data_IF_154573206786
#
_entry.id   IF_154573206786
#
_cell.length_a   1.000
_cell.length_b   1.000
_cell.length_c   1.000
_cell.angle_alpha   90.00
_cell.angle_beta   90.00
_cell.angle_gamma   90.00
#
_symmetry.space_group_name_H-M   'P 1'
#
loop_
_entity.id
_entity.type
_entity.pdbx_description
1 polymer ?
#
# COMPACT_ATOMS: atom_id res chain seq x y z
N UNK A 1 26.24 42.32 49.07
CA UNK A 1 26.93 42.35 50.46
C UNK A 1 25.44 41.91 51.40
N UNK A 2 25.16 41.37 51.94
CA UNK A 2 24.43 41.29 53.27
C UNK A 2 23.03 41.19 53.08
N UNK A 3 22.20 40.02 53.01
CA UNK A 3 22.64 38.56 54.36
C UNK A 3 20.92 38.00 53.79
N UNK A 4 20.82 37.11 54.54
CA UNK A 4 19.83 35.77 54.70
C UNK A 4 18.88 35.79 55.72
N UNK A 5 17.81 35.39 55.75
CA UNK A 5 17.23 34.62 57.21
C UNK A 5 16.62 33.45 56.38
N UNK A 6 16.53 32.02 56.25
CA UNK A 6 16.05 31.28 56.48
C UNK A 6 14.72 30.71 57.87
N UNK A 7 13.48 30.41 57.27
CA UNK A 7 13.19 29.59 58.31
C UNK A 7 12.17 28.28 58.04
N UNK A 8 12.55 27.24 57.71
CA UNK A 8 11.52 26.08 57.28
C UNK A 8 10.55 25.18 58.74
N UNK A 9 9.43 25.25 57.77
CA UNK A 9 8.66 24.39 58.98
C UNK A 9 8.62 23.19 58.13
N UNK A 10 8.86 21.84 58.87
CA UNK A 10 8.02 20.61 58.55
C UNK A 10 6.95 20.40 58.97
N UNK A 11 6.20 20.01 58.24
CA UNK A 11 4.96 19.17 59.04
C UNK A 11 4.54 17.85 58.37
N UNK A 12 5.05 16.66 58.74
CA UNK A 12 4.53 15.15 58.01
C UNK A 12 3.10 14.92 58.31
N UNK A 13 1.97 14.42 57.86
CA UNK A 13 0.74 13.27 57.98
C UNK A 13 0.65 12.84 56.62
N UNK A 14 1.28 11.53 56.31
CA UNK A 14 0.61 10.45 56.57
C UNK A 14 -1.01 10.05 56.71
N UNK A 15 -1.15 9.82 54.73
CA UNK A 15 -2.23 8.36 55.00
C UNK A 15 -2.28 7.78 53.61
N UNK A 16 -2.13 6.36 53.74
CA UNK A 16 -1.76 5.13 53.05
C UNK A 16 -2.16 5.53 51.50
N UNK A 17 -1.02 4.33 50.94
CA UNK A 17 -1.48 3.83 49.72
C UNK A 17 -2.91 2.61 49.76
N UNK A 18 -3.65 3.11 48.82
CA UNK A 18 -5.09 2.39 48.00
C UNK A 18 -3.90 1.02 47.52
N UNK A 19 -4.75 -0.46 47.98
CA UNK A 19 -4.27 -1.42 46.84
C UNK A 19 -4.78 -1.80 46.19
N UNK A 20 -3.82 -2.04 44.80
CA UNK A 20 -4.23 -2.57 43.43
C UNK A 20 -4.50 -4.41 43.92
N UNK A 21 -5.14 -4.90 43.27
CA UNK A 21 -4.74 -6.52 43.77
C UNK A 21 -4.15 -6.85 42.59
N UNK A 22 -2.84 -7.80 43.07
CA UNK A 22 -2.10 -8.56 42.05
C UNK A 22 -2.72 -10.02 42.41
N UNK A 23 -3.60 -10.21 41.00
CA UNK A 23 -3.71 -11.71 40.47
C UNK A 23 -2.59 -12.42 41.05
N UNK A 24 -2.42 -13.13 41.46
CA UNK A 24 -0.86 -13.97 42.30
C UNK A 24 -1.84 -15.39 41.21
N UNK A 25 -0.76 -15.45 40.42
CA UNK A 25 -0.96 -17.25 39.82
C UNK A 25 0.04 -18.17 40.24
N UNK A 26 -0.65 -19.49 40.76
CA UNK A 26 0.16 -20.39 41.73
C UNK A 26 1.23 -21.08 41.35
N UNK A 27 2.26 -20.91 41.93
CA UNK A 27 3.77 -21.13 42.04
C UNK A 27 3.70 -22.99 41.92
N UNK A 28 3.31 -23.58 40.81
CA UNK A 28 3.97 -25.00 40.43
C UNK A 28 5.13 -25.02 40.42
N UNK A 29 6.04 -25.30 41.64
CA UNK A 29 7.60 -26.04 42.16
C UNK A 29 7.50 -27.32 41.82
N UNK A 30 8.27 -27.65 40.87
CA UNK A 30 9.23 -29.11 40.75
C UNK A 30 8.57 -30.25 39.92
N UNK A 31 8.78 -30.16 38.97
CA UNK A 31 9.05 -31.95 38.13
C UNK A 31 10.63 -32.01 37.86
N UNK A 32 11.08 -31.94 38.40
CA UNK A 32 12.92 -32.64 38.10
C UNK A 32 12.77 -34.26 37.09
N UNK A 33 13.29 -33.96 35.87
CA UNK A 33 13.24 -35.54 35.18
C UNK A 33 13.95 -35.17 34.39
N UNK A 34 15.33 -35.81 34.25
CA UNK A 34 16.17 -35.85 33.31
C UNK A 34 15.65 -36.75 32.07
N UNK A 35 15.91 -36.58 31.50
CA UNK A 35 16.51 -38.08 30.14
C UNK A 35 16.22 -36.97 28.58
N UNK A 36 17.98 -36.73 28.26
CA UNK A 36 18.28 -37.55 26.87
C UNK A 36 17.21 -37.21 25.41
N UNK A 37 17.24 -36.30 24.60
CA UNK A 37 17.63 -36.55 23.36
C UNK A 37 17.41 -37.58 22.79
N UNK A 38 16.07 -37.32 21.33
CA UNK A 38 16.21 -37.90 20.41
C UNK A 38 15.53 -37.30 19.54
N UNK A 39 16.44 -36.64 18.70
CA UNK A 39 15.58 -36.00 16.68
C UNK A 39 14.93 -37.21 16.47
N UNK A 40 13.74 -36.80 16.22
CA UNK A 40 12.80 -37.57 15.12
C UNK A 40 11.87 -37.11 14.48
N UNK A 41 12.53 -36.22 12.96
CA UNK A 41 11.25 -35.11 12.37
C UNK A 41 10.19 -36.51 11.59
N UNK A 42 8.97 -36.15 12.49
CA UNK A 42 7.89 -37.00 11.63
C UNK A 42 7.50 -36.04 10.79
N UNK A 43 7.70 -35.87 9.37
CA UNK A 43 7.01 -35.32 8.17
C UNK A 43 5.77 -35.69 8.57
N UNK A 44 4.62 -34.24 8.33
CA UNK A 44 3.43 -34.44 8.01
C UNK A 44 3.39 -34.28 6.36
N UNK A 45 3.24 -35.84 5.43
CA UNK A 45 2.79 -35.48 4.47
C UNK A 45 1.25 -35.27 3.92
N UNK A 46 1.34 -34.24 3.55
CA UNK A 46 0.12 -33.74 2.91
C UNK A 46 -0.82 -34.45 1.69
N UNK A 47 -2.15 -34.65 2.17
CA UNK A 47 -2.47 -35.35 0.79
C UNK A 47 -2.35 -34.44 -0.14
N UNK A 48 -1.81 -34.81 -1.45
CA UNK A 48 -2.14 -34.23 -2.83
C UNK A 48 -3.51 -34.45 -3.26
N UNK A 49 -4.08 -33.18 -3.74
CA UNK A 49 -5.84 -33.36 -4.43
C UNK A 49 -5.27 -32.77 -5.96
N UNK A 50 -5.52 -33.60 -6.97
CA UNK A 50 -4.70 -32.78 -8.45
C UNK A 50 -5.33 -31.85 -9.33
N UNK A 51 -5.09 -30.93 -8.95
CA UNK A 51 -5.98 -29.76 -9.82
C UNK A 51 -4.86 -28.54 -10.18
N UNK A 52 -3.64 -28.87 -10.09
CA UNK A 52 -2.78 -27.89 -11.76
C UNK A 52 -1.64 -28.58 -12.32
N UNK A 53 -2.03 -28.96 -13.46
CA UNK A 53 -0.85 -29.48 -14.35
C UNK A 53 -0.07 -28.69 -14.45
N UNK A 54 1.17 -29.58 -13.97
CA UNK A 54 2.25 -29.03 -14.66
C UNK A 54 2.69 -29.25 -16.21
N UNK A 55 3.04 -28.35 -16.65
CA UNK A 55 3.30 -28.90 -17.87
C UNK A 55 5.23 -28.21 -17.71
N UNK A 56 5.64 -29.75 -17.97
CA UNK A 56 7.26 -29.93 -18.26
C UNK A 56 7.27 -30.05 -20.00
N UNK A 57 8.21 -29.12 -20.55
CA UNK A 57 8.51 -29.38 -21.84
C UNK A 57 9.17 -29.44 -21.76
N UNK A 58 9.70 -30.82 -22.80
CA UNK A 58 11.32 -31.31 -23.46
C UNK A 58 11.47 -30.77 -24.47
N UNK A 59 12.59 -30.19 -25.28
CA UNK A 59 12.99 -29.12 -26.42
C UNK A 59 12.77 -30.72 -26.92
N UNK A 60 13.03 -30.89 -28.54
CA UNK A 60 13.54 -31.45 -29.28
C UNK A 60 13.90 -30.19 -30.95
N UNK A 61 14.87 -30.68 -31.69
CA UNK A 61 14.65 -29.38 -32.93
C UNK A 61 14.30 -29.43 -33.93
N UNK A 62 14.59 -27.72 -34.39
CA UNK A 62 15.03 -28.04 -36.08
C UNK A 62 13.86 -26.96 -36.62
N UNK A 63 14.37 -25.91 -37.58
CA UNK A 63 14.32 -25.30 -38.56
C UNK A 63 12.87 -25.16 -39.28
N UNK A 64 12.32 -24.20 -39.46
CA UNK A 64 12.85 -22.74 -40.49
C UNK A 64 11.29 -21.58 -40.23
N UNK A 65 12.18 -20.45 -41.16
CA UNK A 65 10.95 -19.00 -40.50
C UNK A 65 10.01 -18.89 -41.21
N UNK A 66 9.00 -18.64 -40.72
CA UNK A 66 8.09 -17.32 -40.73
C UNK A 66 7.58 -16.19 -40.27
N UNK A 67 7.95 -15.53 -41.03
CA UNK A 67 7.60 -14.22 -40.85
C UNK A 67 6.37 -13.51 -40.68
N UNK A 68 6.81 -12.83 -38.68
CA UNK A 68 5.28 -11.99 -38.95
C UNK A 68 5.93 -10.97 -37.57
N UNK A 69 5.38 -10.30 -38.61
CA UNK A 69 6.04 -8.51 -37.57
C UNK A 69 5.21 -8.41 -36.40
N UNK A 70 5.89 -8.70 -35.30
CA UNK A 70 5.82 -7.67 -33.97
C UNK A 70 6.49 -6.83 -34.12
N UNK A 71 5.41 -6.09 -33.69
CA UNK A 71 4.97 -4.42 -33.43
C UNK A 71 6.01 -4.03 -32.17
N UNK A 72 7.41 -4.07 -32.29
CA UNK A 72 8.37 -3.70 -31.10
C UNK A 72 8.02 -2.61 -30.59
N UNK A 73 7.09 -2.44 -29.18
CA UNK A 73 7.35 -1.19 -28.29
C UNK A 73 8.47 -0.61 -28.38
N UNK A 74 8.77 0.30 -28.47
CA UNK A 74 10.24 0.47 -28.50
C UNK A 74 9.72 1.71 -27.11
N UNK A 75 10.76 0.93 -26.36
CA UNK A 75 10.99 1.80 -24.90
C UNK A 75 12.10 2.41 -25.72
N UNK A 76 11.74 3.63 -25.88
CA UNK A 76 12.78 4.83 -25.92
C UNK A 76 13.74 4.92 -24.58
N UNK A 77 14.92 4.94 -24.57
CA UNK A 77 16.10 4.87 -23.39
C UNK A 77 15.95 6.75 -23.00
N UNK A 78 14.63 6.69 -22.65
CA UNK A 78 14.54 8.28 -21.90
C UNK A 78 16.12 8.54 -20.98
N UNK A 79 17.16 9.31 -21.38
CA UNK A 79 18.20 9.64 -20.49
C UNK A 79 17.33 10.03 -18.70
N UNK A 80 17.91 8.91 -18.06
CA UNK A 80 17.30 9.27 -16.69
C UNK A 80 17.46 11.16 -16.13
N UNK A 81 16.58 11.60 -15.71
CA UNK A 81 16.81 12.84 -15.14
C UNK A 81 16.95 13.02 -14.00
N UNK A 82 17.57 13.93 -13.35
CA UNK A 82 17.42 14.16 -12.13
C UNK A 82 16.43 14.39 -11.17
N UNK A 83 14.97 14.42 -11.76
CA UNK A 83 14.18 13.95 -11.28
C UNK A 83 13.80 12.44 -10.92
N UNK A 84 14.29 11.26 -11.59
CA UNK A 84 13.99 10.15 -11.82
C UNK A 84 15.20 9.64 -10.52
N UNK A 85 16.44 10.35 -10.64
CA UNK A 85 16.89 9.92 -9.70
C UNK A 85 16.60 10.42 -8.57
N UNK A 86 16.29 11.62 -7.80
CA UNK A 86 15.77 11.70 -7.17
C UNK A 86 14.41 10.74 -6.50
N UNK A 87 13.51 10.51 -7.23
CA UNK A 87 12.45 10.32 -6.73
C UNK A 87 13.18 8.50 -6.55
N UNK A 88 13.81 8.12 -7.59
CA UNK A 88 14.38 6.50 -6.95
C UNK A 88 15.03 6.48 -5.74
N UNK A 89 15.64 7.37 -4.96
CA UNK A 89 16.10 8.25 -3.43
C UNK A 89 15.22 8.02 -2.51
N UNK A 90 13.94 8.29 -3.48
CA UNK A 90 13.03 8.56 -1.84
C UNK A 90 12.22 7.51 -1.70
N UNK A 91 12.03 6.54 -3.15
CA UNK A 91 11.12 5.32 -3.17
C UNK A 91 12.13 4.00 -2.21
N UNK A 92 13.48 3.94 -2.80
CA UNK A 92 14.21 2.78 -2.50
C UNK A 92 14.13 2.51 -1.01
N UNK A 93 13.95 1.29 -0.77
CA UNK A 93 14.13 1.05 0.99
C UNK A 93 13.05 -0.88 0.92
N UNK A 94 13.66 -0.97 2.41
CA UNK A 94 12.28 -1.90 2.91
C UNK A 94 11.29 -0.61 4.04
N UNK A 95 10.05 -1.06 3.31
CA UNK A 95 8.55 -0.62 3.67
C UNK A 95 8.20 -1.88 4.42
N UNK A 96 7.27 -1.52 5.66
CA UNK A 96 6.81 -2.51 6.52
C UNK A 96 5.56 -1.59 7.12
N UNK A 97 4.64 -2.47 6.98
CA UNK A 97 3.36 -1.92 7.31
C UNK A 97 2.03 -2.76 7.59
N UNK A 98 1.06 -2.47 7.21
CA UNK A 98 -0.08 -3.12 7.31
C UNK A 98 -0.90 -3.13 5.85
N UNK A 99 -1.39 -4.13 5.37
CA UNK A 99 -1.96 -3.98 4.32
C UNK A 99 -3.80 -4.53 4.21
N UNK A 100 -5.12 -4.17 4.23
CA UNK A 100 -6.40 -4.42 4.08
C UNK A 100 -7.01 -4.06 2.36
N UNK A 101 -7.97 -4.89 1.94
CA UNK A 101 -8.98 -5.10 1.19
C UNK A 101 -10.24 -4.67 1.39
N UNK A 102 -11.11 -3.46 1.16
CA UNK A 102 -12.02 -3.04 1.45
C UNK A 102 -13.40 -3.48 -0.28
N UNK A 103 -14.56 -3.26 0.64
CA UNK A 103 -15.69 -2.84 -0.42
C UNK A 103 -15.58 -2.23 -0.99
N UNK A 104 -16.34 -1.54 -2.04
CA UNK A 104 -17.23 -0.48 -2.95
C UNK A 104 -17.25 0.55 -1.83
N UNK A 105 -18.39 -0.15 -0.53
CA UNK A 105 -18.18 1.05 -0.05
C UNK A 105 -17.68 1.09 1.36
N UNK A 106 -16.04 1.06 1.19
CA UNK A 106 -15.14 1.36 2.16
C UNK A 106 -15.17 0.58 3.43
N UNK A 107 -15.78 -0.48 3.22
CA UNK A 107 -16.15 -1.82 4.50
C UNK A 107 -14.70 -2.70 4.04
N UNK A 108 -14.06 -3.00 5.75
CA UNK A 108 -13.30 -3.87 5.87
C UNK A 108 -14.02 -5.34 4.95
N UNK A 109 -12.74 -6.27 4.36
CA UNK A 109 -12.84 -7.36 4.21
C UNK A 109 -11.77 -8.33 5.04
N UNK A 110 -12.96 -9.09 5.83
CA UNK A 110 -11.92 -10.41 7.04
C UNK A 110 -11.05 -10.65 5.89
N UNK A 111 -9.92 -11.63 6.60
CA UNK A 111 -9.52 -12.38 6.41
C UNK A 111 -9.79 -13.64 6.09
N UNK A 112 -9.73 -14.98 5.15
CA UNK A 112 -9.78 -15.64 4.91
C UNK A 112 -9.72 -17.26 6.10
N UNK A 113 -10.67 -17.28 6.51
CA UNK A 113 -10.22 -18.84 7.48
C UNK A 113 -8.89 -19.03 7.82
N UNK A 114 -8.67 -19.93 6.47
CA UNK A 114 -7.76 -20.49 6.34
C UNK A 114 -6.68 -19.87 6.76
N UNK A 115 -6.60 -18.85 6.56
CA UNK A 115 -5.43 -18.03 6.62
C UNK A 115 -4.92 -17.61 8.41
N UNK A 116 -6.28 -17.91 9.03
CA UNK A 116 -6.26 -16.50 10.58
C UNK A 116 -6.21 -17.93 11.14
N UNK A 117 -5.21 -17.63 12.65
CA UNK A 117 -5.16 -18.82 13.58
C UNK A 117 -6.31 -19.15 13.96
N UNK A 118 -6.56 -20.09 14.74
CA UNK A 118 -7.67 -21.06 15.49
C UNK A 118 -7.83 -20.08 16.75
N UNK A 119 -6.94 -19.41 16.81
CA UNK A 119 -6.97 -19.02 18.35
C UNK A 119 -7.56 -17.46 18.20
N UNK A 120 -7.22 -17.26 17.14
CA UNK A 120 -8.47 -15.97 16.98
C UNK A 120 -10.12 -16.15 17.32
N UNK A 121 -10.67 -17.19 16.46
CA UNK A 121 -11.70 -17.59 16.80
C UNK A 121 -12.17 -18.10 17.89
N UNK A 122 -11.43 -18.27 18.73
CA UNK A 122 -11.70 -18.56 20.41
C UNK A 122 -12.18 -17.52 20.55
N UNK A 123 -11.17 -16.74 20.29
CA UNK A 123 -11.05 -14.85 21.04
C UNK A 123 -12.18 -14.31 20.58
N UNK A 124 -12.89 -14.46 19.61
CA UNK A 124 -13.81 -13.62 19.18
C UNK A 124 -13.41 -12.71 17.82
N UNK A 125 -11.92 -12.73 17.74
CA UNK A 125 -11.49 -11.45 17.23
C UNK A 125 -11.21 -11.53 15.66
N UNK A 126 -11.99 -11.02 15.01
CA UNK A 126 -12.06 -11.08 13.62
C UNK A 126 -10.50 -10.10 12.99
N UNK A 127 -9.39 -10.89 12.04
CA UNK A 127 -8.92 -10.23 11.00
C UNK A 127 -8.96 -9.58 9.96
N UNK A 128 -8.43 -8.46 9.52
CA UNK A 128 -8.67 -7.78 8.44
C UNK A 128 -7.46 -7.01 8.22
N UNK A 129 -6.38 -7.07 8.51
CA UNK A 129 -5.30 -6.66 8.31
C UNK A 129 -3.76 -8.06 7.75
N UNK A 130 -3.44 -7.91 7.15
CA UNK A 130 -1.96 -7.94 6.53
C UNK A 130 -0.86 -7.76 7.48
N UNK A 131 -0.16 -8.35 8.24
CA UNK A 131 1.02 -7.71 7.89
C UNK A 131 1.61 -7.92 6.79
N UNK A 132 2.76 -7.07 6.47
CA UNK A 132 3.18 -6.56 5.16
C UNK A 132 4.41 -5.88 5.02
N UNK A 133 5.27 -6.42 3.68
CA UNK A 133 6.86 -5.44 3.36
C UNK A 133 6.25 -5.10 2.09
N UNK A 134 6.88 -4.26 1.33
CA UNK A 134 7.21 -3.84 0.35
C UNK A 134 8.74 -3.48 0.48
N UNK A 135 9.77 -4.23 0.32
CA UNK A 135 11.02 -4.14 -0.55
C UNK A 135 10.80 -3.41 -1.64
N UNK A 136 11.21 -1.78 -1.68
CA UNK A 136 10.52 -1.05 -3.28
C UNK A 136 12.79 -1.05 -3.90
N UNK A 137 12.63 -1.16 -4.85
CA UNK A 137 14.04 -0.44 -5.58
C UNK A 137 13.92 -0.09 -6.71
N UNK A 138 14.46 1.28 -7.17
CA UNK A 138 14.38 1.80 -7.82
C UNK A 138 15.52 2.14 -8.79
N UNK A 139 16.19 1.80 -10.05
CA UNK A 139 17.38 2.17 -10.22
C UNK A 139 17.12 3.52 -10.59
N UNK A 140 18.27 4.32 -10.00
CA UNK A 140 18.67 5.69 -10.23
C UNK A 140 18.73 6.29 -11.86
N UNK A 141 19.90 4.88 -12.65
CA UNK A 141 19.81 5.64 -14.03
C UNK A 141 19.40 4.73 -15.37
N UNK A 142 18.45 4.09 -14.41
CA UNK A 142 17.50 3.22 -15.46
C UNK A 142 16.01 3.57 -14.87
N UNK A 143 15.17 3.80 -15.84
CA UNK A 143 13.82 4.32 -15.76
C UNK A 143 13.14 2.77 -14.98
N UNK A 144 13.41 2.25 -14.23
CA UNK A 144 13.39 0.91 -13.26
C UNK A 144 13.29 0.97 -12.07
N UNK A 145 11.86 0.29 -11.62
CA UNK A 145 11.59 0.50 -10.62
C UNK A 145 11.40 -1.28 -10.50
N UNK A 146 11.34 -1.96 -9.05
CA UNK A 146 10.27 -2.74 -8.97
C UNK A 146 10.04 -2.64 -7.28
N UNK A 147 8.64 -3.11 -6.64
CA UNK A 147 7.85 -3.38 -5.29
C UNK A 147 8.00 -4.37 -5.67
N UNK A 148 8.04 -5.56 -4.18
CA UNK A 148 7.61 -6.86 -3.88
C UNK A 148 6.18 -6.82 -2.68
N UNK A 149 5.00 -6.64 -2.61
CA UNK A 149 4.25 -6.98 -1.86
C UNK A 149 4.54 -8.31 -1.34
N UNK A 150 5.40 -8.48 0.02
CA UNK A 150 4.93 -9.48 0.70
C UNK A 150 4.10 -9.80 1.84
N UNK A 151 3.07 -10.29 1.89
CA UNK A 151 1.96 -11.04 2.88
C UNK A 151 2.37 -11.59 4.20
N UNK A 152 2.21 -11.75 5.10
CA UNK A 152 2.68 -12.10 6.24
C UNK A 152 1.16 -13.13 6.85
N UNK A 153 1.76 -14.27 7.38
CA UNK A 153 1.09 -14.84 7.80
C UNK A 153 0.14 -14.52 9.64
N UNK A 154 -0.84 -13.70 9.78
CA UNK A 154 -1.16 -13.70 11.07
C UNK A 154 -0.59 -14.64 12.37
N UNK A 155 -0.15 -14.36 13.12
CA UNK A 155 0.78 -15.14 14.30
C UNK A 155 0.35 -15.21 15.60
N UNK A 156 0.18 -15.55 16.80
CA UNK A 156 -0.62 -15.47 18.33
C UNK A 156 0.91 -16.10 18.76
N UNK A 157 0.73 -15.44 20.23
CA UNK A 157 1.81 -15.68 21.37
C UNK A 157 3.19 -15.30 20.99
N UNK A 158 3.99 -16.23 21.62
CA UNK A 158 5.48 -15.94 21.64
C UNK A 158 5.79 -17.26 19.64
N UNK A 159 4.96 -17.30 19.53
CA UNK A 159 5.42 -17.74 17.78
C UNK A 159 5.12 -16.72 16.91
N UNK A 160 5.08 -15.09 17.45
CA UNK A 160 5.16 -14.22 16.59
C UNK A 160 6.92 -13.87 16.06
N UNK A 161 7.39 -13.65 16.91
CA UNK A 161 8.63 -13.97 16.22
C UNK A 161 9.32 -14.75 15.08
N UNK A 162 8.48 -15.79 14.75
CA UNK A 162 8.50 -16.50 13.21
C UNK A 162 7.95 -15.64 11.99
N UNK A 163 7.59 -14.91 11.41
CA UNK A 163 7.02 -13.98 10.42
C UNK A 163 6.88 -15.40 8.98
N UNK A 164 5.49 -15.54 8.71
CA UNK A 164 5.72 -16.88 7.40
C UNK A 164 5.10 -15.93 6.57
N UNK A 165 5.63 -16.28 5.57
CA UNK A 165 5.17 -15.79 3.56
C UNK A 165 4.06 -16.47 3.99
N UNK A 166 2.98 -15.50 3.53
CA UNK A 166 1.79 -15.93 2.49
C UNK A 166 1.62 -15.75 1.04
N UNK A 167 2.11 -14.71 0.98
CA UNK A 167 2.09 -14.72 -0.66
C UNK A 167 3.42 -13.61 -0.97
N UNK A 168 3.76 -13.17 -2.29
CA UNK A 168 4.57 -12.34 -2.46
C UNK A 168 3.97 -11.34 -4.18
N UNK A 169 3.55 -10.92 -3.90
CA UNK A 169 3.58 -9.82 -5.63
C UNK A 169 4.52 -9.13 -5.92
N UNK A 170 4.99 -9.41 -7.44
CA UNK A 170 6.28 -8.41 -7.72
C UNK A 170 5.94 -7.95 -8.88
N UNK A 171 6.24 -6.38 -8.45
CA UNK A 171 5.86 -5.93 -9.49
C UNK A 171 7.23 -4.48 -10.82
N UNK A 172 7.01 -5.02 -11.66
CA UNK A 172 8.21 -4.17 -12.24
C UNK A 172 7.83 -2.69 -13.26
N UNK A 173 8.66 -2.09 -13.44
CA UNK A 173 8.14 -0.66 -14.08
C UNK A 173 9.46 -0.89 -14.85
N UNK A 174 9.36 -0.70 -16.40
CA UNK A 174 10.30 -0.50 -17.44
C UNK A 174 11.16 -1.63 -17.25
N UNK A 175 12.08 -1.39 -18.50
CA UNK A 175 12.77 -2.63 -18.62
C UNK A 175 12.30 -3.68 -19.82
N UNK A 176 12.81 -4.74 -19.86
CA UNK A 176 12.30 -5.97 -20.26
C UNK A 176 11.07 -6.55 -19.76
N UNK A 177 10.79 -6.68 -18.49
CA UNK A 177 10.18 -7.59 -17.91
C UNK A 177 8.50 -6.03 -17.12
N UNK A 178 8.71 -5.20 -17.85
CA UNK A 178 7.62 -3.97 -17.21
C UNK A 178 6.41 -4.83 -17.82
N UNK A 179 5.53 -4.33 -16.52
CA UNK A 179 4.49 -4.90 -16.25
C UNK A 179 3.16 -3.42 -16.11
N UNK A 180 3.71 -2.76 -16.61
CA UNK A 180 2.95 -1.38 -16.78
C UNK A 180 2.31 -1.22 -17.91
N UNK A 181 0.83 -0.58 -17.89
CA UNK A 181 0.82 0.23 -18.81
C UNK A 181 0.88 2.07 -18.89
N UNK A 182 0.98 2.30 -17.62
CA UNK A 182 1.47 3.73 -17.69
C UNK A 182 1.83 3.68 -16.39
N UNK A 183 2.89 4.55 -15.81
CA UNK A 183 3.35 5.08 -14.80
C UNK A 183 4.22 6.19 -14.67
N UNK A 184 3.35 7.44 -13.61
CA UNK A 184 3.71 8.91 -13.68
C UNK A 184 4.31 8.75 -12.08
N UNK A 185 5.60 9.05 -12.00
CA UNK A 185 6.15 9.86 -10.80
C UNK A 185 6.68 11.41 -10.84
N UNK A 186 6.80 11.20 -9.28
CA UNK A 186 7.38 12.77 -8.90
C UNK A 186 8.52 12.49 -8.24
N UNK A 187 9.66 13.83 -8.12
CA UNK A 187 11.00 13.56 -7.56
C UNK A 187 10.75 13.15 -5.53
N UNK A 188 9.73 13.70 -4.83
CA UNK A 188 9.16 13.55 -3.96
C UNK A 188 8.27 12.15 -3.50
N UNK A 189 8.69 10.96 -4.51
CA UNK A 189 8.39 9.68 -4.22
C UNK A 189 7.28 9.45 -4.53
N UNK A 190 6.23 10.49 -4.37
CA UNK A 190 4.88 9.83 -4.94
C UNK A 190 4.52 9.42 -6.56
N UNK A 191 3.91 8.27 -6.74
CA UNK A 191 3.69 7.84 -8.10
C UNK A 191 2.18 7.49 -7.94
N UNK A 192 1.68 7.50 -9.61
CA UNK A 192 0.33 6.82 -9.59
C UNK A 192 0.58 5.64 -10.87
N UNK A 193 0.53 4.51 -10.94
CA UNK A 193 0.92 2.95 -12.02
C UNK A 193 -0.58 2.69 -12.19
N UNK A 194 -0.44 2.17 -13.60
CA UNK A 194 -2.24 1.49 -14.64
C UNK A 194 -1.33 0.41 -14.68
N UNK A 195 -1.71 -1.02 -13.94
CA UNK A 195 -1.74 -2.31 -13.63
C UNK A 195 -2.46 -2.72 -14.30
N UNK A 196 -2.49 -3.44 -16.04
CA UNK A 196 -3.28 -4.47 -16.39
C UNK A 196 -3.45 -5.83 -15.42
N UNK A 197 -4.41 -5.93 -15.55
CA UNK A 197 -4.82 -7.43 -15.03
C UNK A 197 -5.25 -8.46 -16.33
N UNK A 198 -4.38 -9.62 -16.44
CA UNK A 198 -4.55 -10.33 -17.38
C UNK A 198 -6.54 -11.15 -17.91
N UNK A 199 -6.46 -10.48 -19.20
CA UNK A 199 -7.66 -10.43 -19.89
C UNK A 199 -8.61 -12.16 -19.84
N UNK A 200 -9.76 -12.45 -19.16
CA UNK A 200 -10.25 -13.57 -19.36
C UNK A 200 -10.98 -13.49 -20.68
N UNK A 201 -10.74 -12.43 -21.30
CA UNK A 201 -11.69 -12.26 -22.99
C UNK A 201 -13.08 -11.87 -22.73
N UNK A 202 -13.66 -11.58 -21.70
CA UNK A 202 -15.00 -10.71 -21.65
C UNK A 202 -14.85 -9.11 -21.27
N UNK A 203 -14.41 -9.56 -20.00
CA UNK A 203 -13.78 -8.21 -19.21
C UNK A 203 -12.29 -7.57 -18.97
N UNK A 204 -12.03 -6.18 -19.48
CA UNK A 204 -10.13 -5.82 -19.28
C UNK A 204 -10.70 -5.41 -17.66
N UNK A 205 -9.56 -5.79 -16.96
CA UNK A 205 -9.55 -5.06 -15.11
C UNK A 205 -8.06 -4.53 -15.26
N UNK A 206 -8.15 -3.47 -14.64
CA UNK A 206 -7.31 -2.74 -14.43
C UNK A 206 -7.05 -2.55 -12.58
N UNK A 207 -5.77 -2.07 -12.05
CA UNK A 207 -5.67 -1.71 -10.77
C UNK A 207 -5.06 -0.36 -11.31
N UNK A 208 -5.18 0.55 -10.24
CA UNK A 208 -5.01 1.57 -10.34
C UNK A 208 -4.00 2.01 -9.12
N UNK A 209 -2.69 1.90 -9.08
CA UNK A 209 -1.98 2.08 -7.83
C UNK A 209 -1.81 3.62 -7.76
N UNK A 210 -1.66 4.38 -6.65
CA UNK A 210 -1.36 5.31 -6.05
C UNK A 210 -0.60 5.56 -4.81
N UNK A 211 0.93 5.74 -4.93
CA UNK A 211 1.57 5.52 -4.18
C UNK A 211 1.40 7.49 -3.51
N UNK A 212 1.24 7.22 -2.57
CA UNK A 212 1.39 9.01 -1.81
C UNK A 212 2.58 9.02 -0.53
N UNK A 213 3.06 10.11 -0.62
CA UNK A 213 4.27 10.14 0.38
C UNK A 213 3.95 11.44 1.32
N UNK A 214 3.74 11.36 2.48
CA UNK A 214 3.31 12.22 3.30
C UNK A 214 4.32 13.57 3.32
N UNK A 215 4.13 14.79 2.94
CA UNK A 215 5.27 15.52 2.36
C UNK A 215 5.95 16.75 4.10
N UNK A 216 5.46 15.67 4.88
CA UNK A 216 6.28 16.07 6.45
C UNK A 216 6.65 15.18 6.84
N UNK A 217 6.56 13.50 6.53
CA UNK A 217 6.87 12.70 7.19
C UNK A 217 7.31 12.07 6.08
N UNK A 218 8.45 11.98 5.75
CA UNK A 218 9.11 11.41 3.99
C UNK A 218 9.68 9.70 4.24
N UNK A 219 9.09 9.14 5.80
CA UNK A 219 9.19 7.53 6.05
C UNK A 219 7.74 7.38 6.06
N UNK A 220 6.64 7.97 5.36
CA UNK A 220 5.49 7.44 5.42
C UNK A 220 4.95 7.58 4.58
N UNK A 221 4.44 6.78 4.11
CA UNK A 221 3.74 5.94 2.55
C UNK A 221 2.39 6.07 2.54
N UNK A 222 1.45 6.13 1.81
CA UNK A 222 -0.19 4.97 1.43
C UNK A 222 0.17 4.60 0.64
N UNK A 223 -0.11 3.15 0.03
CA UNK A 223 -0.08 2.72 -1.23
C UNK A 223 -1.58 2.71 -1.58
N UNK A 224 -2.72 3.36 -2.25
CA UNK A 224 -4.18 2.82 -2.35
C UNK A 224 -4.40 2.80 -3.73
N UNK A 225 -4.80 1.45 -3.92
CA UNK A 225 -5.27 1.05 -5.35
C UNK A 225 -6.22 0.60 -5.61
N UNK A 226 -7.19 1.11 -6.35
CA UNK A 226 -8.40 1.43 -7.06
C UNK A 226 -8.83 0.18 -7.99
N UNK A 227 -8.90 -1.21 -7.64
CA UNK A 227 -9.44 -2.17 -8.70
C UNK A 227 -10.51 -2.14 -9.61
N UNK A 228 -10.45 -1.76 -11.05
CA UNK A 228 -11.18 -1.11 -11.43
C UNK A 228 -11.86 -2.67 -12.45
N UNK A 229 -13.11 -2.36 -13.38
CA UNK A 229 -13.22 -3.21 -13.89
C UNK A 229 -13.68 -1.91 -15.52
N UNK A 230 -13.26 -2.58 -16.81
CA UNK A 230 -13.66 -1.79 -18.07
C UNK A 230 -14.65 -2.73 -19.09
N UNK A 231 -15.69 -1.89 -18.88
CA UNK A 231 -16.45 -2.42 -19.31
C UNK A 231 -17.36 -1.42 -20.73
N UNK A 232 -17.75 -2.03 -22.03
CA UNK A 232 -18.09 -1.26 -23.02
C UNK A 232 -19.21 0.11 -22.79
N UNK A 233 -19.27 0.33 -21.02
CA UNK A 233 -20.02 1.23 -20.81
C UNK A 233 -19.61 2.34 -20.16
N UNK A 234 -18.38 2.27 -19.58
CA UNK A 234 -17.18 2.88 -18.84
C UNK A 234 -16.17 2.30 -18.04
N UNK A 235 -16.44 2.89 -16.29
CA UNK A 235 -15.47 2.01 -15.13
C UNK A 235 -16.42 2.27 -14.53
N UNK A 236 -15.51 0.38 -13.95
CA UNK A 236 -16.65 0.47 -12.69
C UNK A 236 -15.77 -0.18 -11.33
N UNK A 237 -15.76 0.42 -10.12
CA UNK A 237 -14.95 0.10 -9.36
C UNK A 237 -14.94 -1.32 -8.49
N UNK A 238 -14.50 -2.31 -8.30
CA UNK A 238 -14.91 -3.51 -8.08
C UNK A 238 -14.28 -3.83 -6.34
N UNK A 239 -13.23 -3.27 -6.28
CA UNK A 239 -12.63 -3.48 -4.77
C UNK A 239 -11.73 -2.75 -4.69
N UNK A 240 -10.80 -2.35 -3.36
CA UNK A 240 -9.92 -1.20 -2.86
C UNK A 240 -8.78 -1.36 -1.89
N UNK A 241 -7.63 -1.69 -2.30
CA UNK A 241 -6.59 -1.94 -1.15
C UNK A 241 -5.49 -0.97 -0.93
N UNK A 242 -5.84 -1.13 0.53
CA UNK A 242 -5.03 0.25 0.93
C UNK A 242 -3.41 -0.31 2.19
N UNK A 243 -1.86 -0.13 1.78
CA UNK A 243 -1.31 -0.35 2.67
C UNK A 243 -0.79 0.85 3.27
N UNK A 244 -0.86 1.22 4.59
CA UNK A 244 -0.18 2.07 5.38
C UNK A 244 1.26 1.51 5.68
N UNK A 245 2.26 2.13 5.25
CA UNK A 245 3.95 1.56 5.13
C UNK A 245 4.88 2.63 5.76
N UNK A 246 5.36 2.28 6.91
CA UNK A 246 6.71 3.05 6.94
C UNK A 246 7.73 2.25 6.62
N UNK A 247 9.27 3.33 6.37
CA UNK A 247 10.43 3.21 5.74
C UNK A 247 11.10 2.73 6.95
N UNK A 248 11.62 1.22 6.67
CA UNK A 248 12.23 0.40 7.67
C UNK A 248 13.68 0.93 7.54
N UNK A 249 13.87 0.64 6.87
CA UNK A 249 15.61 0.83 6.19
C UNK A 249 15.83 0.33 4.57
N UNK A 250 17.13 0.74 4.55
CA UNK A 250 17.90 0.15 2.83
C UNK A 250 17.74 -1.14 2.43
N UNK A 251 17.34 -0.82 1.58
CA UNK A 251 16.68 -1.99 0.30
C UNK A 251 17.38 -3.72 0.75
N UNK A 252 16.91 -4.35 1.27
CA UNK A 252 17.40 -5.83 1.62
C UNK A 252 16.64 -7.08 0.40
N UNK A 253 15.84 -6.82 0.08
CA UNK A 253 15.00 -7.70 -1.26
C UNK A 253 14.34 -8.69 -0.03
N UNK A 254 13.42 -7.55 1.07
CA UNK A 254 13.02 -8.82 1.66
C UNK A 254 13.84 -10.29 2.78
N UNK A 255 14.84 -9.80 2.63
CA UNK A 255 15.85 -11.02 3.17
C UNK A 255 15.44 -11.33 4.83
N UNK A 256 15.26 -10.00 5.25
CA UNK A 256 14.99 -9.72 6.59
C UNK A 256 13.06 -9.79 7.15
N UNK A 257 12.57 -10.51 7.13
CA UNK A 257 11.56 -10.21 7.45
C UNK A 257 11.25 -9.45 9.44
N UNK A 258 10.72 -8.31 9.17
CA UNK A 258 9.97 -7.10 10.15
C UNK A 258 9.47 -7.94 11.69
N UNK A 259 10.08 -8.26 12.53
CA UNK A 259 9.64 -9.06 13.83
C UNK A 259 8.62 -8.10 14.44
N UNK A 260 8.28 -8.76 15.36
CA UNK A 260 6.70 -8.05 15.63
C UNK A 260 7.00 -6.11 16.53
N UNK A 261 8.13 -5.73 16.20
CA UNK A 261 8.03 -4.23 16.37
C UNK A 261 7.73 -3.30 14.79
N UNK A 262 6.46 -3.70 14.28
CA UNK A 262 6.48 -2.84 13.73
C UNK A 262 5.67 -1.09 13.96
N UNK A 263 6.45 -0.38 13.76
CA UNK A 263 5.66 1.18 14.33
C UNK A 263 4.15 1.36 14.59
N UNK A 264 3.54 0.86 13.58
CA UNK A 264 2.32 0.74 13.60
C UNK A 264 1.42 -0.36 13.71
N UNK A 265 -0.22 -0.20 13.45
CA UNK A 265 -0.96 -1.04 13.82
C UNK A 265 -1.91 -1.43 12.93
N UNK A 266 -2.72 -2.88 12.99
CA UNK A 266 -3.55 -3.37 12.19
C UNK A 266 -4.50 -1.65 11.89
N UNK A 267 -5.33 -1.71 11.16
CA UNK A 267 -6.07 -0.45 10.73
C UNK A 267 -7.43 -0.38 10.03
N UNK A 268 -7.49 -1.70 9.55
CA UNK A 268 -8.88 -1.69 8.63
C UNK A 268 -10.07 -2.04 9.14
N UNK A 269 -9.82 -1.86 10.78
CA UNK A 269 -11.13 -2.16 12.16
C UNK A 269 -11.84 -0.48 12.59
N UNK A 270 -10.57 0.34 11.94
CA UNK A 270 -10.51 1.91 12.86
C UNK A 270 -11.95 2.79 12.05
N UNK A 271 -11.94 3.77 12.71
CA UNK A 271 -13.11 4.43 12.25
C UNK A 271 -12.09 4.97 11.55
N UNK A 272 -13.43 4.96 10.11
CA UNK A 272 -13.22 5.34 9.07
C UNK A 272 -13.31 7.32 9.38
N UNK A 273 -12.49 7.80 7.71
CA UNK A 273 -12.34 9.49 7.38
C UNK A 273 -14.21 10.04 7.75
N UNK A 274 -14.42 11.09 8.14
CA UNK A 274 -15.75 11.71 8.49
C UNK A 274 -15.38 12.45 6.94
N UNK A 275 -16.60 12.30 6.08
CA UNK A 275 -17.22 13.04 5.06
C UNK A 275 -17.17 14.66 5.09
N UNK A 276 -17.60 15.06 6.29
CA UNK A 276 -17.84 16.60 6.86
C UNK A 276 -15.94 17.28 6.62
N UNK A 277 -14.56 16.31 7.11
CA UNK A 277 -13.25 16.65 6.75
C UNK A 277 -12.99 16.40 5.16
N UNK A 278 -14.17 16.24 3.82
CA UNK A 278 -13.19 15.71 3.19
C UNK A 278 -14.14 16.97 2.17
N UNK A 279 -15.15 17.18 2.36
CA UNK A 279 -16.50 17.51 1.76
C UNK A 279 -15.61 18.96 1.51
N UNK A 280 -15.90 20.03 0.48
CA UNK A 280 -15.80 21.63 0.35
C UNK A 280 -15.15 21.71 -0.64
N UNK A 281 -14.35 23.12 -0.41
CA UNK A 281 -13.81 23.46 -1.40
C UNK A 281 -11.71 23.66 -1.07
N UNK A 282 -11.54 22.94 -2.20
CA UNK A 282 -9.90 22.66 -2.12
C UNK A 282 -8.77 23.65 -2.91
N UNK A 283 -7.76 23.98 -2.49
CA UNK A 283 -7.16 24.51 -3.70
C UNK A 283 -5.30 24.18 -3.46
N UNK A 284 -4.39 24.18 -4.03
CA UNK A 284 -3.48 23.90 -4.19
C UNK A 284 -2.29 23.64 -5.46
N UNK A 285 -1.19 23.57 -5.45
CA UNK A 285 -0.67 23.13 -7.05
C UNK A 285 -0.29 21.67 -7.00
N UNK A 286 -0.97 21.65 -8.30
CA UNK A 286 -0.95 20.05 -9.15
C UNK A 286 0.41 19.91 -9.78
N UNK A 287 0.91 18.66 -9.59
CA UNK A 287 1.91 18.16 -11.32
C UNK A 287 0.70 17.14 -11.68
N UNK A 288 0.87 17.28 -13.07
CA UNK A 288 0.44 16.86 -14.24
C UNK A 288 1.91 16.03 -14.98
N UNK A 289 0.80 14.53 -15.39
CA UNK A 289 1.34 14.29 -16.77
C UNK A 289 0.75 13.59 -17.57
N UNK A 290 0.45 13.47 -18.58
CA UNK A 290 -0.58 12.84 -19.92
C UNK A 290 0.04 12.40 -20.76
N UNK A 291 -0.77 11.05 -21.44
CA UNK A 291 -0.94 10.02 -21.83
C UNK A 291 -1.89 9.89 -23.19
N UNK A 292 -0.95 10.67 -24.14
CA UNK A 292 -1.56 10.74 -25.52
C UNK A 292 -1.59 9.21 -26.11
N UNK A 293 -2.83 8.60 -26.85
CA UNK A 293 -2.59 7.40 -27.47
C UNK A 293 -2.45 7.70 -28.74
N UNK A 294 -1.24 8.72 -29.26
CA UNK A 294 0.12 8.85 -29.98
C UNK A 294 1.13 8.35 -29.84
N UNK A 295 1.35 8.63 -28.33
CA UNK A 295 2.68 8.38 -27.35
C UNK A 295 2.90 7.26 -26.88
N UNK A 296 3.93 6.27 -27.42
CA UNK A 296 4.18 4.94 -26.84
C UNK A 296 5.31 5.04 -25.68
N UNK A 297 4.89 6.41 -24.64
CA UNK A 297 5.74 6.19 -23.10
C UNK A 297 4.64 6.16 -21.94
N UNK A 298 5.06 4.82 -21.68
CA UNK A 298 4.71 4.41 -20.87
C UNK A 298 4.74 5.20 -19.37
N UNK A 299 6.37 5.47 -19.14
CA UNK A 299 7.11 6.32 -18.05
C UNK A 299 7.06 7.54 -18.38
N UNK A 300 6.26 8.21 -16.97
CA UNK A 300 6.77 9.89 -17.37
C UNK A 300 6.50 10.38 -16.14
N UNK A 301 7.45 12.03 -15.99
CA UNK A 301 7.70 12.77 -15.24
C UNK A 301 5.94 13.12 -14.66
N UNK A 302 5.43 13.78 -13.59
CA UNK A 302 4.58 14.82 -13.23
C UNK A 302 5.41 16.27 -12.80
N UNK A 303 5.11 16.82 -14.32
CA UNK A 303 5.37 18.24 -14.00
C UNK A 303 4.86 18.73 -13.51
N UNK A 304 4.92 20.09 -12.90
CA UNK A 304 4.12 20.70 -12.03
C UNK A 304 3.23 21.77 -12.68
N UNK A 305 2.02 22.05 -12.95
CA UNK A 305 1.51 22.43 -13.96
C UNK A 305 0.71 23.98 -13.08
N UNK A 306 -0.41 24.02 -12.68
CA UNK A 306 -0.73 25.25 -11.93
C UNK A 306 -1.94 25.02 -10.94
N UNK A 307 -2.03 25.66 -9.62
CA UNK A 307 -2.97 26.08 -8.93
C UNK A 307 -4.00 25.54 -9.46
N UNK A 308 -4.59 24.23 -8.71
CA UNK A 308 -5.82 23.94 -8.96
C UNK A 308 -6.99 24.00 -7.87
N UNK A 309 -8.01 24.35 -8.08
CA UNK A 309 -9.09 24.36 -7.54
C UNK A 309 -10.45 23.34 -7.20
N UNK A 310 -10.41 22.43 -5.98
CA UNK A 310 -11.26 21.32 -6.57
C UNK A 310 -12.45 21.31 -5.16
N UNK A 311 -13.46 20.93 -6.11
CA UNK A 311 -14.87 20.72 -5.16
C UNK A 311 -15.54 19.78 -4.62
N UNK A 312 -15.21 18.76 -3.63
CA UNK A 312 -15.78 17.76 -3.23
C UNK A 312 -16.93 18.04 -2.61
N UNK A 313 -17.41 17.21 -2.98
CA UNK A 313 -19.26 16.75 -2.40
C UNK A 313 -19.27 15.70 -1.91
N UNK A 314 -20.29 15.51 -1.33
CA UNK A 314 -20.64 13.63 -0.40
C UNK A 314 -20.57 12.66 -1.66
N UNK A 315 -21.11 13.06 -2.62
CA UNK A 315 -21.44 12.04 -3.68
C UNK A 315 -20.09 11.60 -3.86
N UNK A 316 -20.19 10.08 -4.13
CA UNK A 316 -18.83 9.20 -4.70
C UNK A 316 -18.40 9.23 -3.86
N UNK A 317 -17.93 9.89 -2.32
CA UNK A 317 -16.83 9.22 -1.40
C UNK A 317 -17.09 8.18 -0.74
N UNK A 318 -15.56 7.15 -0.78
CA UNK A 318 -15.37 6.60 -0.54
C UNK A 318 -14.93 6.40 1.07
N UNK A 319 -15.18 6.20 2.40
CA UNK A 319 -14.52 6.91 3.09
C UNK A 319 -13.78 5.76 3.72
N UNK A 320 -12.38 6.22 4.18
CA UNK A 320 -11.44 4.88 4.58
C UNK A 320 -11.19 5.44 5.94
N UNK A 321 -10.49 4.01 7.09
CA UNK A 321 -9.48 4.43 7.74
C UNK A 321 -8.40 5.01 7.44
N UNK A 322 -7.42 5.65 8.55
CA UNK A 322 -6.19 6.10 8.32
C UNK A 322 -6.19 7.13 7.42
N UNK A 323 -7.32 8.39 7.72
CA UNK A 323 -7.77 9.57 6.93
C UNK A 323 -7.43 9.20 5.72
N UNK A 324 -8.13 8.55 4.94
CA UNK A 324 -7.96 7.91 3.90
C UNK A 324 -9.30 8.11 3.13
N UNK A 325 -9.67 7.87 1.48
CA UNK A 325 -10.47 8.27 0.83
C UNK A 325 -10.42 8.05 -0.79
N UNK A 326 -11.56 7.12 -1.29
CA UNK A 326 -11.50 7.28 -2.70
C UNK A 326 -12.67 7.73 -3.02
N UNK A 327 -12.78 7.96 -5.03
CA UNK A 327 -13.93 8.43 -5.20
C UNK A 327 -13.97 7.74 -6.95
N UNK A 328 -14.72 7.42 -7.21
CA UNK A 328 -15.26 7.54 -8.97
C UNK A 328 -16.10 8.00 -9.21
N UNK A 329 -15.77 9.25 -10.66
CA UNK A 329 -16.48 9.90 -10.83
C UNK A 329 -16.85 10.32 -12.67
N UNK A 330 -17.56 10.20 -13.11
CA UNK A 330 -18.23 10.09 -14.33
C UNK A 330 -18.33 12.17 -14.97
N UNK A 331 -17.38 12.57 -15.57
CA UNK A 331 -17.39 13.95 -15.72
C UNK A 331 -18.31 14.29 -16.78
N UNK A 332 -18.72 15.65 -17.19
CA UNK A 332 -19.44 15.91 -18.38
C UNK A 332 -17.77 15.75 -19.39
N UNK A 333 -18.74 14.98 -20.48
CA UNK A 333 -17.61 15.21 -21.86
C UNK A 333 -17.54 13.49 -21.87
N UNK A 334 -17.80 12.79 -20.94
CA UNK A 334 -18.09 10.74 -20.41
C UNK A 334 -16.38 10.64 -20.48
N UNK A 335 -15.91 11.50 -19.44
CA UNK A 335 -14.46 11.22 -19.30
C UNK A 335 -14.71 10.67 -17.91
N UNK A 336 -13.53 9.65 -17.02
CA UNK A 336 -14.27 8.81 -15.83
C UNK A 336 -12.88 9.13 -14.93
N UNK A 337 -12.75 9.51 -13.79
CA UNK A 337 -11.92 10.28 -12.80
C UNK A 337 -11.70 8.95 -11.54
N UNK A 338 -10.97 8.39 -11.60
CA UNK A 338 -10.72 8.10 -10.78
C UNK A 338 -9.45 8.56 -9.07
N UNK A 339 -9.77 8.93 -8.02
CA UNK A 339 -9.14 9.59 -7.08
C UNK A 339 -9.24 9.17 -5.99
N UNK A 340 -7.90 9.35 -5.32
CA UNK A 340 -7.86 8.96 -3.83
C UNK A 340 -7.17 10.06 -3.27
N UNK A 341 -7.17 9.86 -2.27
CA UNK A 341 -6.96 11.26 -0.96
C UNK A 341 -6.10 10.58 -0.14
N UNK A 342 -5.51 11.48 0.81
CA UNK A 342 -4.96 11.29 2.15
C UNK A 342 -4.66 12.45 3.28
N UNK A 343 -5.67 12.30 4.10
CA UNK A 343 -5.61 13.79 4.66
C UNK A 343 -4.81 13.69 5.73
N UNK A 344 -3.40 14.17 5.91
CA UNK A 344 -2.46 14.34 6.97
C UNK A 344 -1.94 15.44 7.91
N UNK A 345 -3.25 16.49 7.47
CA UNK A 345 -2.46 17.51 8.84
C UNK A 345 -4.12 17.85 8.56
N UNK A 346 -4.51 18.50 9.87
CA UNK A 346 -6.24 19.65 9.51
C UNK A 346 -6.04 20.50 8.26
N UNK A 347 -6.74 19.96 7.63
CA UNK A 347 -7.19 20.77 6.54
C UNK A 347 -5.91 20.82 5.60
N UNK A 348 -5.00 19.29 5.13
CA UNK A 348 -4.19 19.14 4.03
C UNK A 348 -4.21 18.08 4.04
N UNK A 349 -4.15 17.95 2.34
CA UNK A 349 -4.56 16.81 1.72
C UNK A 349 -3.26 16.56 0.66
N UNK A 350 -3.28 14.93 0.15
CA UNK A 350 -2.38 14.88 -0.63
C UNK A 350 -3.54 13.92 -1.61
N UNK A 351 -3.34 14.18 -3.17
CA UNK A 351 -4.40 13.13 -3.83
C UNK A 351 -3.72 12.84 -5.04
N UNK A 352 -4.29 12.03 -5.98
CA UNK A 352 -4.17 11.41 -6.93
C UNK A 352 -5.20 10.97 -7.30
N UNK A 353 -5.06 11.17 -9.01
CA UNK A 353 -6.40 11.42 -10.23
C UNK A 353 -5.64 10.50 -10.95
N UNK A 354 -6.84 9.51 -12.02
CA UNK A 354 -6.13 9.20 -12.76
C UNK A 354 -7.94 9.30 -13.90
N UNK A 355 -7.69 10.02 -14.96
CA UNK A 355 -8.54 10.48 -15.96
C UNK A 355 -8.58 9.46 -16.97
N UNK A 356 -9.49 8.83 -17.47
CA UNK A 356 -10.03 8.47 -18.67
C UNK A 356 -10.69 8.77 -19.79
N UNK A 357 -10.80 8.79 -20.70
CA UNK A 357 -11.36 9.47 -21.72
C UNK A 357 -12.83 8.24 -21.87
N UNK A 358 -13.56 8.61 -22.71
CA UNK A 358 -14.81 8.02 -23.30
C UNK A 358 -14.59 6.50 -23.48
N UNK A 359 -13.57 6.43 -24.40
CA UNK A 359 -13.04 5.21 -24.93
C UNK A 359 -12.32 4.20 -23.78
N UNK A 360 -11.74 4.99 -22.61
CA UNK A 360 -11.55 4.82 -21.41
C UNK A 360 -9.93 3.66 -21.68
N UNK A 361 -9.39 4.95 -21.88
CA UNK A 361 -8.10 5.18 -22.18
C UNK A 361 -7.85 6.00 -21.25
N UNK A 362 -6.54 6.11 -20.78
CA UNK A 362 -5.76 7.25 -19.86
C UNK A 362 -5.15 8.11 -20.37
N UNK A 363 -5.52 9.05 -19.71
CA UNK A 363 -5.50 10.53 -20.62
C UNK A 363 -4.30 11.58 -19.51
N UNK A 364 -4.71 11.64 -18.54
CA UNK A 364 -3.79 12.23 -17.51
C UNK A 364 -3.95 11.63 -16.46
N UNK A 365 -2.68 12.03 -15.41
CA UNK A 365 -2.23 11.50 -14.19
C UNK A 365 -1.72 12.67 -13.28
N UNK A 366 -2.85 12.61 -12.42
CA UNK A 366 -2.68 14.55 -11.40
C UNK A 366 -2.04 13.40 -10.49
N UNK A 367 -0.99 14.26 -9.46
CA UNK A 367 -0.66 14.54 -7.72
C UNK A 367 -1.16 15.98 -7.37
N UNK A 368 -1.62 16.12 -6.40
CA UNK A 368 -2.03 17.67 -5.95
C UNK A 368 -1.84 17.14 -4.57
N UNK A 369 -1.34 18.84 -4.20
CA UNK A 369 -1.20 19.00 -2.22
C UNK A 369 -1.60 20.01 -2.14
N UNK A 370 -2.81 19.79 -1.68
CA UNK A 370 -3.84 20.72 -1.58
C UNK A 370 -4.19 21.16 -0.18
N UNK A 371 -5.08 22.54 0.37
CA UNK A 371 -5.21 23.04 1.26
C UNK A 371 -6.86 23.33 1.53
N UNK A 372 -7.65 23.25 2.36
CA UNK A 372 -8.96 23.26 2.35
C UNK A 372 -8.80 25.00 2.38
N UNK A 373 -10.27 25.29 1.88
CA UNK A 373 -10.60 26.80 1.33
C UNK A 373 -11.31 27.41 2.60
N UNK A 374 -10.81 27.80 3.76
CA UNK A 374 -12.10 28.27 4.89
C UNK A 374 -12.92 28.75 4.20
N UNK A 375 -14.37 28.66 4.16
CA UNK A 375 -15.47 29.61 4.02
C UNK A 375 -15.35 31.38 4.30
N UNK A 376 -15.25 32.32 3.42
CA UNK A 376 -15.60 33.40 3.52
C UNK A 376 -16.77 33.98 4.07
#
# INVERSE_FOLDING_TARGET
>A
MAGACSSSIVSQSSRAPSSIPTISLPFISKLRNNNTNNYNSKQYSIINNPHHRLFQSKLPPSSTPVSAAQAQQTINPTTSTPTWSEFASKISGEWDGFGADFTTEGKPIELPEYVVPEAYREWEVKVFDWQTQCPTLAHPQDLLLTCKTIKLLPTVGCEADAATRYSIDERVVGGVDNNVSAFAYQSGGSYAAVWPVVDNGQHKQLELEHCLINPRDKESRMRIIQVVRVANTGIELQSIRVFCEQWYGPFRNGDQLGGCAIRDSAFASTTALKASEVVGVWQGPSAISTFDSSQNVLIQELVDDKVRKTVRDEHNLILLPKQLWCSLEGHKGGETWCEVGWLFDHGCVVTSRCIFSSDVKLKEILVTHETAISGE
#
